data_IF_397453138719
#
_entry.id   IF_397453138719
#
_cell.length_a   1.000
_cell.length_b   1.000
_cell.length_c   1.000
_cell.angle_alpha   90.00
_cell.angle_beta   90.00
_cell.angle_gamma   90.00
#
_symmetry.space_group_name_H-M   'P 1'
#
loop_
_entity.id
_entity.type
_entity.pdbx_description
1 polymer ?
#
# COMPACT_ATOMS: atom_id res chain seq x y z
N UNK A 1 8.92 4.66 -13.76
CA UNK A 1 8.61 5.02 -12.48
C UNK A 1 9.28 4.01 -11.81
N UNK A 2 10.43 4.34 -10.67
CA UNK A 2 11.39 3.98 -9.56
C UNK A 2 10.19 3.18 -8.68
N UNK A 3 9.57 3.88 -7.67
CA UNK A 3 9.06 3.68 -6.53
C UNK A 3 6.92 4.00 -7.27
N UNK A 4 6.03 3.00 -6.76
CA UNK A 4 4.99 3.38 -6.39
C UNK A 4 4.46 3.80 -5.37
N UNK A 5 3.37 4.65 -5.42
CA UNK A 5 2.45 5.01 -4.06
C UNK A 5 0.89 5.26 -4.19
N UNK A 6 0.13 5.17 -3.71
CA UNK A 6 -1.06 5.62 -3.88
C UNK A 6 -1.16 6.70 -4.26
N UNK A 7 -1.92 7.31 -5.36
CA UNK A 7 -1.90 8.44 -6.48
C UNK A 7 -3.79 8.66 -6.42
N UNK A 8 -4.51 7.69 -5.90
CA UNK A 8 -5.92 7.85 -6.35
C UNK A 8 -6.45 7.00 -7.45
N UNK A 9 -7.67 6.79 -8.07
CA UNK A 9 -8.59 6.36 -8.95
C UNK A 9 -9.71 7.13 -9.14
N UNK A 10 -9.84 8.41 -9.86
CA UNK A 10 -11.32 8.76 -9.75
C UNK A 10 -12.03 7.77 -10.69
N UNK A 11 -11.53 7.13 -11.67
CA UNK A 11 -12.28 6.39 -12.77
C UNK A 11 -13.01 5.69 -11.69
N UNK A 12 -12.36 5.16 -10.55
CA UNK A 12 -13.03 3.77 -9.37
C UNK A 12 -14.73 4.58 -9.47
N UNK A 13 -14.93 6.10 -9.25
CA UNK A 13 -16.28 6.24 -8.62
C UNK A 13 -16.34 6.29 -9.90
N UNK A 14 -17.06 6.24 -11.00
CA UNK A 14 -17.45 6.24 -11.83
C UNK A 14 -18.01 4.63 -12.46
N UNK A 15 -17.10 3.78 -12.24
CA UNK A 15 -17.17 2.54 -12.52
C UNK A 15 -18.12 1.64 -11.30
N UNK A 16 -18.35 2.30 -10.07
CA UNK A 16 -18.44 1.67 -8.78
C UNK A 16 -19.42 2.58 -8.43
N UNK A 17 -20.48 3.40 -8.95
CA UNK A 17 -21.29 4.61 -8.67
C UNK A 17 -21.00 5.32 -7.21
N UNK A 18 -19.64 5.24 -6.89
CA UNK A 18 -18.62 5.58 -5.61
C UNK A 18 -19.42 7.13 -5.78
N UNK A 19 -20.04 8.04 -4.77
CA UNK A 19 -20.04 9.78 -4.64
C UNK A 19 -19.41 10.18 -3.60
N UNK A 20 -18.64 9.30 -2.83
CA UNK A 20 -17.54 9.46 -2.17
C UNK A 20 -16.34 10.21 -2.59
N UNK A 21 -15.16 10.89 -1.96
CA UNK A 21 -14.27 10.59 -2.72
C UNK A 21 -13.58 9.11 -1.98
N UNK A 22 -13.96 8.69 -1.85
CA UNK A 22 -13.14 7.56 -1.44
C UNK A 22 -12.18 7.25 -2.38
N UNK A 23 -11.94 6.90 -3.51
CA UNK A 23 -11.25 6.61 -4.81
C UNK A 23 -10.09 7.15 -5.03
N UNK A 24 -9.64 9.04 -4.31
CA UNK A 24 -9.10 9.90 -4.59
C UNK A 24 -8.20 9.65 -2.97
N UNK A 25 -7.19 11.01 -3.23
CA UNK A 25 -6.23 11.07 -2.10
C UNK A 25 -6.84 12.55 -1.60
N UNK A 26 -7.41 12.46 -0.33
CA UNK A 26 -7.70 13.84 0.18
C UNK A 26 -6.47 14.48 0.98
N UNK A 27 -6.49 15.53 0.72
CA UNK A 27 -5.39 16.84 1.19
C UNK A 27 -5.77 18.30 1.49
N UNK A 28 -4.95 19.05 1.85
CA UNK A 28 -5.36 20.65 2.07
C UNK A 28 -5.23 21.07 0.51
N UNK A 29 -6.02 22.27 0.44
CA UNK A 29 -6.20 23.03 -1.09
C UNK A 29 -6.31 24.47 -0.13
N UNK A 30 -6.00 25.27 -1.08
CA UNK A 30 -5.59 26.39 -1.24
C UNK A 30 -7.32 27.57 -0.94
N UNK A 31 -6.79 28.03 0.47
CA UNK A 31 -8.42 28.75 1.18
C UNK A 31 -8.65 28.20 2.80
N UNK A 32 -7.69 27.51 3.11
CA UNK A 32 -8.20 26.50 3.90
C UNK A 32 -8.69 25.94 4.13
N UNK A 33 -8.78 24.78 2.92
CA UNK A 33 -10.23 23.73 2.88
C UNK A 33 -9.40 22.75 2.57
N UNK A 34 -10.15 21.40 2.50
CA UNK A 34 -9.64 20.25 2.16
C UNK A 34 -10.46 19.73 0.70
N UNK A 35 -9.42 18.54 0.08
CA UNK A 35 -10.44 18.45 -1.42
C UNK A 35 -9.74 17.04 -2.03
N UNK A 36 -10.52 16.69 -2.66
CA UNK A 36 -10.14 14.95 -3.25
C UNK A 36 -9.34 15.43 -4.66
N UNK A 37 -7.98 14.94 -5.15
CA UNK A 37 -7.37 14.89 -6.08
C UNK A 37 -7.30 13.43 -6.30
N UNK A 38 -6.82 13.35 -7.83
CA UNK A 38 -5.66 11.87 -8.39
C UNK A 38 -4.58 12.20 -9.15
N UNK A 39 -3.60 11.60 -9.35
CA UNK A 39 -2.52 11.52 -10.12
C UNK A 39 -1.40 11.43 -9.24
N UNK A 40 -0.24 11.15 -10.06
CA UNK A 40 1.01 10.71 -9.58
C UNK A 40 1.64 12.12 -8.64
N UNK A 41 0.95 13.40 -9.19
CA UNK A 41 1.16 14.32 -8.12
C UNK A 41 0.78 14.09 -6.57
N UNK A 42 -0.22 13.23 -6.49
CA UNK A 42 -0.60 12.78 -5.20
C UNK A 42 -0.02 11.78 -4.50
N UNK A 43 0.54 10.94 -5.66
CA UNK A 43 1.78 9.61 -5.51
C UNK A 43 3.07 10.47 -4.95
N UNK A 44 3.27 11.67 -5.54
CA UNK A 44 4.99 11.83 -5.14
C UNK A 44 4.81 12.18 -3.71
N UNK A 45 4.01 12.96 -2.85
CA UNK A 45 4.23 13.52 -1.66
C UNK A 45 3.90 12.65 -0.96
N UNK A 46 2.98 11.48 -0.79
CA UNK A 46 3.62 9.95 -0.06
C UNK A 46 4.76 9.43 0.10
N UNK A 47 5.59 9.02 -1.01
CA UNK A 47 6.76 8.70 -1.22
C UNK A 47 7.78 9.84 -0.27
N UNK A 48 7.55 11.05 -0.31
CA UNK A 48 8.47 12.02 0.26
C UNK A 48 8.00 12.11 1.73
N UNK A 49 6.45 12.11 2.13
CA UNK A 49 6.51 11.82 3.70
C UNK A 49 6.83 10.77 4.33
N UNK A 50 6.75 9.33 3.70
CA UNK A 50 7.59 8.18 4.07
C UNK A 50 8.82 8.34 4.36
N UNK A 51 9.91 8.95 2.99
CA UNK A 51 11.43 9.64 3.29
C UNK A 51 11.60 10.04 3.94
N UNK A 52 11.09 11.40 4.85
CA UNK A 52 10.88 12.30 5.76
C UNK A 52 10.54 11.38 7.18
N UNK A 53 9.78 10.80 7.12
CA UNK A 53 9.55 9.74 8.48
C UNK A 53 10.46 8.70 8.54
N UNK A 54 11.36 8.49 7.71
CA UNK A 54 12.22 7.27 7.44
C UNK A 54 13.39 8.40 8.48
N UNK A 55 13.88 9.50 7.72
CA UNK A 55 14.78 10.35 7.94
C UNK A 55 14.72 10.63 9.49
N UNK A 56 13.66 11.30 9.68
CA UNK A 56 12.93 11.52 11.45
C UNK A 56 13.56 10.71 12.20
N UNK A 57 13.46 9.16 12.14
CA UNK A 57 13.30 8.13 13.00
C UNK A 57 14.52 7.82 12.97
N UNK A 58 15.65 7.91 11.92
CA UNK A 58 17.04 7.63 11.90
C UNK A 58 17.67 8.79 12.76
N UNK A 59 17.08 10.22 12.60
CA UNK A 59 17.58 11.17 14.06
C UNK A 59 17.52 11.08 15.20
N UNK A 60 16.24 10.16 15.57
CA UNK A 60 16.28 10.27 16.86
C UNK A 60 17.09 8.85 17.51
N UNK A 61 17.52 7.70 16.59
CA UNK A 61 18.07 6.41 16.42
C UNK A 61 20.21 7.50 16.04
N UNK A 62 20.50 8.43 16.08
CA UNK A 62 21.54 8.96 15.94
C UNK A 62 22.31 7.88 14.66
N UNK A 63 21.37 7.48 13.52
CA UNK A 63 21.88 6.93 12.16
C UNK A 63 21.86 8.21 11.58
N UNK A 64 23.09 7.97 10.60
CA UNK A 64 23.03 8.96 9.42
C UNK A 64 23.43 7.98 7.81
N UNK A 65 22.24 8.61 6.80
CA UNK A 65 22.78 8.18 6.14
C UNK A 65 23.55 8.84 4.57
N UNK A 66 23.60 8.61 3.86
CA UNK A 66 23.81 9.69 2.46
C UNK A 66 22.99 9.76 1.99
N UNK A 67 22.41 10.72 1.05
CA UNK A 67 21.44 10.60 -0.05
C UNK A 67 21.12 9.17 -0.90
N UNK A 68 22.62 8.57 -1.58
CA UNK A 68 21.89 7.07 -1.97
C UNK A 68 21.60 6.52 -1.39
N UNK A 69 22.69 6.45 -0.20
CA UNK A 69 22.01 4.95 0.77
C UNK A 69 20.30 5.31 1.28
N UNK A 70 19.75 6.14 1.56
CA UNK A 70 18.84 6.34 2.04
C UNK A 70 18.21 5.73 0.96
N UNK A 71 17.91 6.38 -0.02
CA UNK A 71 17.28 5.86 -1.66
C UNK A 71 17.10 4.70 -2.02
N UNK A 72 18.80 3.94 -1.77
CA UNK A 72 18.31 2.79 -1.83
C UNK A 72 17.75 2.06 -0.64
N UNK A 73 17.83 2.17 0.45
CA UNK A 73 17.08 1.73 1.40
C UNK A 73 15.43 1.83 1.22
N UNK A 74 15.25 3.11 0.92
CA UNK A 74 13.64 3.19 0.42
C UNK A 74 13.31 2.35 -0.81
N UNK A 75 13.80 1.90 -2.03
CA UNK A 75 13.53 1.16 -2.74
C UNK A 75 14.08 -0.53 -2.45
N UNK A 76 14.75 -0.95 -1.50
CA UNK A 76 14.88 -1.94 -1.06
C UNK A 76 13.59 -2.53 -0.15
N UNK A 77 13.18 -1.22 0.81
CA UNK A 77 11.70 -1.89 1.62
C UNK A 77 10.36 -1.74 0.86
N UNK A 78 10.03 -1.63 -0.29
CA UNK A 78 9.10 -1.18 -0.80
C UNK A 78 8.18 -2.63 -0.80
N UNK A 79 6.92 -3.00 -0.84
CA UNK A 79 6.36 -3.82 -1.55
C UNK A 79 6.30 -4.10 -2.46
N UNK A 80 6.57 -5.25 -2.81
CA UNK A 80 6.45 -6.11 -4.62
C UNK A 80 4.94 -6.41 -4.76
N UNK A 81 4.86 -5.55 -5.87
CA UNK A 81 2.86 -5.38 -6.31
C UNK A 81 2.82 -6.25 -7.68
N UNK A 82 3.69 -6.42 -8.37
CA UNK A 82 3.45 -7.13 -9.72
C UNK A 82 2.99 -8.57 -9.48
N UNK A 83 3.32 -9.41 -8.57
CA UNK A 83 2.00 -10.66 -8.23
C UNK A 83 0.35 -10.21 -8.13
N UNK A 84 0.23 -9.20 -7.77
CA UNK A 84 -1.08 -8.25 -8.71
C UNK A 84 -1.34 -8.01 -9.15
N UNK A 85 -0.64 -8.07 -10.43
CA UNK A 85 -1.11 -7.22 -11.87
C UNK A 85 -1.60 -8.77 -12.43
N UNK A 86 -2.90 -8.55 -12.70
CA UNK A 86 -3.24 -10.12 -13.00
C UNK A 86 -4.84 -9.19 -13.65
N UNK A 87 -5.51 -9.93 -14.64
CA UNK A 87 -7.13 -10.17 -14.77
C UNK A 87 -6.80 -8.44 -16.02
N UNK A 88 -8.44 -8.06 -15.38
CA UNK A 88 -8.15 -6.48 -16.42
C UNK A 88 -8.44 -5.11 -15.28
N UNK A 89 -8.58 -4.55 -15.98
CA UNK A 89 -8.86 -3.01 -14.97
C UNK A 89 -9.47 -2.19 -16.49
N UNK A 90 -10.83 -2.02 -16.29
CA UNK A 90 -11.77 -0.83 -16.77
C UNK A 90 -11.03 0.25 -16.12
N UNK A 91 -11.14 1.48 -17.36
CA UNK A 91 -10.98 2.69 -16.67
C UNK A 91 -11.60 3.47 -17.67
N UNK A 92 -11.49 5.09 -17.71
CA UNK A 92 -11.71 5.80 -18.79
C UNK A 92 -10.66 7.05 -19.52
N UNK A 93 -10.37 6.95 -20.58
CA UNK A 93 -9.51 7.97 -20.83
C UNK A 93 -10.13 9.23 -21.38
N UNK A 94 -9.62 10.10 -20.55
CA UNK A 94 -10.30 11.57 -21.35
C UNK A 94 -9.65 11.48 -22.72
N UNK A 95 -10.50 12.25 -23.51
CA UNK A 95 -10.18 12.26 -25.18
C UNK A 95 -10.66 13.91 -25.26
N UNK A 96 -9.75 15.00 -25.21
CA UNK A 96 -10.07 16.32 -25.61
C UNK A 96 -10.61 16.69 -26.28
N UNK A 97 -10.52 16.23 -27.78
CA UNK A 97 -10.97 16.34 -28.78
C UNK A 97 -12.44 16.14 -28.86
N UNK A 98 -12.89 14.92 -28.38
CA UNK A 98 -14.03 14.59 -27.94
C UNK A 98 -15.01 15.25 -26.89
N UNK A 99 -14.46 15.41 -26.30
CA UNK A 99 -15.01 15.92 -24.86
C UNK A 99 -15.70 15.11 -24.04
N UNK A 100 -15.47 13.82 -24.18
CA UNK A 100 -15.71 12.32 -23.95
C UNK A 100 -14.91 11.80 -22.70
N UNK A 101 -15.11 11.08 -21.83
CA UNK A 101 -14.60 9.34 -21.00
C UNK A 101 -14.58 8.35 -22.04
N UNK A 102 -13.87 8.05 -22.92
CA UNK A 102 -13.38 6.90 -23.53
C UNK A 102 -13.18 5.56 -22.89
N UNK A 103 -14.02 4.46 -22.67
CA UNK A 103 -14.01 3.26 -21.90
C UNK A 103 -12.58 2.84 -22.70
N UNK A 104 -11.91 2.33 -21.35
CA UNK A 104 -10.72 1.66 -22.00
C UNK A 104 -10.73 0.20 -21.01
N UNK A 105 -10.20 -0.50 -21.43
CA UNK A 105 -9.60 -1.87 -20.56
C UNK A 105 -8.07 -1.96 -20.72
N UNK A 106 -7.28 -2.30 -19.70
CA UNK A 106 -5.80 -2.68 -19.62
C UNK A 106 -5.94 -4.26 -19.15
N UNK A 107 -4.61 -4.76 -19.84
CA UNK A 107 -4.58 -6.14 -19.29
C UNK A 107 -3.38 -6.10 -18.39
N UNK A 108 -3.69 -5.52 -17.10
CA UNK A 108 -2.76 -5.77 -16.18
C UNK A 108 -1.19 -6.16 -15.68
N UNK A 109 -1.03 -7.47 -16.35
CA UNK A 109 -0.20 -8.30 -17.00
C UNK A 109 0.91 -8.17 -17.87
N UNK A 110 0.33 -7.18 -18.77
CA UNK A 110 1.65 -6.17 -19.45
C UNK A 110 2.07 -5.21 -18.69
N UNK A 111 1.70 -4.86 -17.36
CA UNK A 111 2.54 -3.75 -16.67
C UNK A 111 3.40 -3.92 -15.63
N UNK A 112 3.85 -5.33 -15.36
CA UNK A 112 4.27 -5.77 -14.44
C UNK A 112 5.64 -5.97 -15.46
N UNK A 113 6.62 -5.68 -13.88
CA UNK A 113 8.06 -4.66 -14.26
C UNK A 113 7.81 -3.49 -14.82
N UNK A 114 7.07 -2.39 -14.77
CA UNK A 114 7.28 -2.01 -15.29
C UNK A 114 6.46 -0.45 -13.44
N UNK A 115 6.22 -1.14 -12.82
CA UNK A 115 5.99 -0.44 -11.52
C UNK A 115 6.88 -0.02 -10.60
N UNK A 116 8.15 0.14 -11.01
CA UNK A 116 9.83 0.39 -10.27
C UNK A 116 9.87 -1.15 -8.85
N UNK A 117 10.26 -0.59 -8.27
CA UNK A 117 10.72 -1.50 -7.16
C UNK A 117 9.19 -1.89 -6.53
N UNK A 118 8.85 -1.19 -6.57
CA UNK A 118 6.85 -2.04 -5.64
C UNK A 118 6.36 -0.35 -4.88
N UNK A 119 5.62 -0.94 -4.66
CA UNK A 119 4.80 0.12 -3.36
C UNK A 119 5.67 0.83 -1.97
N UNK A 120 5.41 1.97 -2.22
CA UNK A 120 6.34 2.61 -0.75
C UNK A 120 5.76 1.93 0.58
N UNK A 121 6.39 1.50 1.35
CA UNK A 121 5.96 1.29 2.65
C UNK A 121 7.14 1.26 4.23
N UNK A 122 6.10 2.58 4.38
CA UNK A 122 6.74 3.43 5.57
C UNK A 122 6.72 2.36 6.82
N UNK A 123 6.18 1.17 7.38
CA UNK A 123 6.77 0.15 8.08
C UNK A 123 7.96 -0.51 7.75
N UNK A 124 8.35 -0.82 6.86
CA UNK A 124 9.25 -1.63 6.19
C UNK A 124 10.77 -1.25 6.03
N UNK A 125 10.45 0.52 6.01
CA UNK A 125 11.31 1.56 5.64
C UNK A 125 12.50 1.46 7.50
N UNK A 126 10.93 2.03 8.46
CA UNK A 126 11.36 2.38 9.44
C UNK A 126 12.32 1.19 10.14
N UNK A 127 11.32 -0.01 10.19
CA UNK A 127 12.26 -1.73 10.47
C UNK A 127 13.65 -1.31 9.73
N UNK A 128 13.63 -1.21 8.68
CA UNK A 128 15.28 -1.43 7.57
C UNK A 128 16.16 -0.12 8.90
N UNK A 129 15.50 0.78 8.76
CA UNK A 129 16.65 2.26 9.36
C UNK A 129 16.33 1.95 11.50
N UNK A 130 16.03 0.97 11.70
CA UNK A 130 16.00 1.00 13.17
C UNK A 130 17.60 -0.71 12.92
N UNK A 131 17.83 -1.11 12.02
CA UNK A 131 18.68 -2.04 12.50
C UNK A 131 18.13 -3.45 12.66
N UNK A 132 16.47 -3.69 12.72
CA UNK A 132 16.21 -4.40 13.41
C UNK A 132 15.93 -5.24 12.32
N UNK A 133 16.55 -5.77 11.39
CA UNK A 133 15.61 -6.40 10.23
C UNK A 133 15.04 -7.67 10.00
N UNK A 134 14.66 -7.79 11.28
CA UNK A 134 13.61 -9.03 11.70
C UNK A 134 11.84 -8.94 12.04
N UNK A 135 11.53 -7.80 12.61
CA UNK A 135 10.73 -7.90 13.27
C UNK A 135 9.67 -6.41 13.10
N UNK A 136 8.43 -6.09 12.64
CA UNK A 136 7.83 -4.82 12.48
C UNK A 136 6.52 -5.43 13.40
N UNK A 137 5.93 -4.91 14.46
CA UNK A 137 4.68 -5.39 15.04
C UNK A 137 3.33 -5.63 14.20
N UNK A 138 3.07 -6.69 14.01
CA UNK A 138 1.97 -6.53 13.23
C UNK A 138 0.74 -5.79 13.80
N UNK A 139 0.03 -5.34 12.36
CA UNK A 139 -1.23 -4.18 13.38
C UNK A 139 -2.22 -4.96 14.22
N UNK A 140 -2.78 -4.41 14.92
CA UNK A 140 -4.14 -4.94 15.45
C UNK A 140 -4.91 -4.80 14.51
N UNK A 141 -5.45 -6.06 14.20
CA UNK A 141 -6.67 -6.41 12.90
C UNK A 141 -8.06 -5.88 13.97
N UNK A 142 -8.80 -5.21 13.83
CA UNK A 142 -10.64 -4.79 14.21
C UNK A 142 -11.32 -5.81 13.48
N UNK A 143 -12.03 -6.56 13.72
CA UNK A 143 -13.13 -7.74 13.10
C UNK A 143 -14.32 -7.16 14.06
N UNK A 144 -15.32 -6.70 12.67
CA UNK A 144 -16.89 -7.04 13.53
C UNK A 144 -17.12 -8.19 12.97
N UNK A 145 -18.29 -8.63 13.48
CA UNK A 145 -18.78 -9.90 14.06
C UNK A 145 -19.15 -10.32 12.87
N UNK A 146 -18.54 -12.02 12.47
CA UNK A 146 -19.18 -12.40 10.95
C UNK A 146 -18.40 -11.80 9.91
N UNK A 147 -17.78 -10.81 10.02
CA UNK A 147 -16.57 -10.62 8.72
C UNK A 147 -15.32 -11.53 8.95
N UNK A 148 -14.47 -11.10 7.82
CA UNK A 148 -13.21 -11.33 7.63
C UNK A 148 -12.59 -10.34 7.01
N UNK A 149 -11.00 -10.20 7.46
CA UNK A 149 -9.88 -9.39 7.84
C UNK A 149 -8.97 -10.21 6.96
N UNK A 150 -8.57 -9.41 5.58
CA UNK A 150 -7.23 -10.35 5.63
C UNK A 150 -5.83 -9.80 5.37
N UNK A 151 -5.05 -10.10 5.62
CA UNK A 151 -4.09 -9.23 5.66
C UNK A 151 -2.40 -9.97 4.76
N UNK A 152 -1.41 -9.56 4.57
CA UNK A 152 -0.07 -10.18 3.99
C UNK A 152 1.09 -9.80 5.19
N UNK A 153 1.36 -11.13 5.94
CA UNK A 153 2.38 -10.74 6.75
C UNK A 153 3.41 -10.18 6.42
N UNK A 154 4.25 -10.90 5.09
CA UNK A 154 5.01 -10.03 4.26
C UNK A 154 5.51 -8.35 4.44
N UNK A 155 4.16 -7.99 4.00
CA UNK A 155 4.07 -6.31 4.48
C UNK A 155 5.02 -6.08 5.76
N UNK A 156 5.01 -6.37 6.58
CA UNK A 156 5.25 -6.21 8.38
C UNK A 156 6.48 -6.80 8.36
N UNK A 157 7.50 -7.68 7.80
CA UNK A 157 8.74 -8.24 8.02
C UNK A 157 9.24 -8.10 6.99
N UNK A 158 10.58 -8.03 7.06
CA UNK A 158 11.70 -7.88 6.27
C UNK A 158 11.99 -9.11 5.99
N UNK A 159 12.41 -9.56 5.26
CA UNK A 159 13.15 -10.96 4.23
C UNK A 159 11.89 -11.67 4.15
N UNK A 160 10.86 -11.10 3.43
CA UNK A 160 9.37 -11.89 3.19
C UNK A 160 9.25 -13.36 2.61
N UNK A 161 10.63 -13.19 0.92
CA UNK A 161 10.47 -14.59 0.79
C UNK A 161 10.55 -15.79 0.88
N UNK A 162 11.52 -15.55 1.68
CA UNK A 162 12.06 -16.44 3.07
C UNK A 162 11.61 -17.09 4.58
N UNK A 163 10.69 -15.91 4.47
CA UNK A 163 10.04 -16.20 5.97
C UNK A 163 8.66 -17.37 5.78
N UNK A 164 8.57 -18.26 6.60
CA UNK A 164 7.25 -19.02 6.73
C UNK A 164 6.60 -18.32 8.37
N UNK A 165 5.32 -18.37 7.83
CA UNK A 165 3.73 -17.99 8.62
C UNK A 165 2.95 -18.60 9.10
N UNK A 166 3.08 -19.09 10.72
CA UNK A 166 2.13 -19.54 11.23
C UNK A 166 1.45 -18.69 12.18
N UNK A 167 -0.25 -19.28 11.85
CA UNK A 167 -1.10 -18.52 12.89
C UNK A 167 -1.89 -19.45 13.64
N UNK A 168 -1.43 -18.87 14.84
CA UNK A 168 -1.99 -19.69 15.96
C UNK A 168 -3.25 -18.73 16.86
N UNK A 169 -4.63 -18.97 17.40
CA UNK A 169 -5.63 -18.32 18.00
C UNK A 169 -6.01 -19.09 19.07
N UNK A 170 -5.80 -18.26 20.21
CA UNK A 170 -5.74 -18.54 21.81
C UNK A 170 -7.16 -19.27 22.29
N UNK A 171 -7.96 -18.49 21.27
CA UNK A 171 -9.48 -18.77 21.46
C UNK A 171 -10.53 -19.05 20.36
N UNK A 172 -10.73 -19.91 19.99
CA UNK A 172 -11.57 -20.63 18.71
C UNK A 172 -12.50 -20.27 18.91
N UNK A 173 -13.19 -20.10 19.90
CA UNK A 173 -14.85 -19.73 20.06
C UNK A 173 -14.64 -18.04 19.47
N UNK A 174 -13.87 -17.37 19.76
CA UNK A 174 -14.06 -15.65 19.25
C UNK A 174 -13.75 -15.44 17.50
N UNK A 175 -12.55 -16.30 17.31
CA UNK A 175 -12.11 -16.03 16.16
C UNK A 175 -12.04 -17.53 15.37
N UNK A 176 -11.45 -17.72 13.96
CA UNK A 176 -10.90 -18.56 13.17
C UNK A 176 -9.81 -17.26 12.05
N UNK A 177 -8.82 -18.16 12.16
CA UNK A 177 -7.48 -17.83 11.31
C UNK A 177 -7.37 -18.87 10.58
N UNK A 178 -7.03 -18.54 9.60
CA UNK A 178 -5.89 -19.36 8.20
C UNK A 178 -5.01 -18.65 7.31
N UNK A 179 -4.04 -19.45 7.28
CA UNK A 179 -2.69 -19.17 6.22
C UNK A 179 -3.08 -19.12 4.93
N UNK A 180 -3.03 -18.91 3.76
CA UNK A 180 -3.15 -19.76 2.67
C UNK A 180 -1.93 -18.99 1.70
N UNK A 181 -1.08 -19.28 1.64
CA UNK A 181 0.73 -19.29 1.33
C UNK A 181 0.83 -18.11 2.43
N UNK A 182 1.09 -17.14 1.68
CA UNK A 182 1.37 -15.25 2.34
C UNK A 182 0.19 -14.65 2.80
N UNK A 183 -0.82 -15.24 2.10
CA UNK A 183 -2.05 -14.21 2.95
C UNK A 183 -3.01 -15.07 4.05
N UNK A 184 -2.98 -14.08 5.17
CA UNK A 184 -3.70 -14.25 6.79
C UNK A 184 -5.21 -14.16 6.37
N UNK A 185 -6.30 -14.56 6.82
CA UNK A 185 -7.76 -14.31 6.79
C UNK A 185 -8.01 -14.84 8.30
N UNK A 186 -8.45 -13.88 8.62
CA UNK A 186 -8.79 -13.78 10.45
C UNK A 186 -10.69 -13.31 10.30
N UNK A 187 -11.18 -14.27 10.71
CA UNK A 187 -12.63 -14.20 10.45
C UNK A 187 -13.44 -14.04 12.44
N UNK A 188 -14.01 -12.63 12.51
CA UNK A 188 -14.42 -13.05 14.32
C UNK A 188 -15.71 -13.81 13.88
N UNK A 189 -16.20 -14.62 14.94
CA UNK A 189 -17.30 -15.53 14.98
C UNK A 189 -18.25 -14.83 16.19
N UNK A 190 -17.31 -14.26 17.63
CA UNK A 190 -18.25 -13.74 18.70
C UNK A 190 -17.72 -12.61 19.21
N UNK A 191 -18.49 -11.79 20.03
CA UNK A 191 -18.24 -10.58 20.27
C UNK A 191 -18.11 -10.35 21.88
#
# INVERSE_FOLDING_TARGET
CNIAAPGGDAYQSYLENIKTGASKVLSTVNGGKYGYMQGTSMACPHVSGVAALGLSYAAQLRRHFTADEFKALLYQTTTPIDSYMTGLKNYYRYVADVGLNQPMQLTLANYRNQMGTGQVNAARLLNAVSGNGKQVSFPNLYISLGKEVKAIPANYFLGGETLTYTVSIADTAVATASMEGAKLTVKGLKA
#
